data_IF_466246196598
#
_entry.id   IF_466246196598
#
_cell.length_a   1.000
_cell.length_b   1.000
_cell.length_c   1.000
_cell.angle_alpha   90.00
_cell.angle_beta   90.00
_cell.angle_gamma   90.00
#
_symmetry.space_group_name_H-M   'P 1'
#
loop_
_entity.id
_entity.type
_entity.pdbx_description
1 polymer ?
#
# COMPACT_ATOMS: atom_id res chain seq x y z
N UNK A 1 -14.88 -9.79 -16.49
CA UNK A 1 -14.10 -8.53 -15.26
C UNK A 1 -14.79 -8.85 -14.27
N UNK A 2 -14.02 -9.55 -13.48
CA UNK A 2 -14.73 -10.12 -12.20
C UNK A 2 -13.86 -9.47 -10.77
N UNK A 3 -14.42 -8.51 -10.19
CA UNK A 3 -14.24 -7.66 -8.96
C UNK A 3 -13.38 -8.14 -8.20
N UNK A 4 -12.46 -7.63 -7.00
CA UNK A 4 -11.81 -8.33 -5.96
C UNK A 4 -12.65 -8.11 -4.88
N UNK A 5 -13.86 -8.95 -4.75
CA UNK A 5 -14.92 -8.57 -3.96
C UNK A 5 -14.19 -9.47 -2.33
N UNK A 6 -13.32 -10.25 -2.59
CA UNK A 6 -12.64 -10.73 -1.53
C UNK A 6 -11.51 -9.89 -0.54
N UNK A 7 -11.23 -9.30 -0.95
CA UNK A 7 -9.82 -7.67 -0.04
C UNK A 7 -11.01 -6.90 0.72
N UNK A 8 -11.93 -6.78 -0.44
CA UNK A 8 -13.06 -5.62 0.47
C UNK A 8 -13.64 -6.44 1.53
N UNK A 9 -13.88 -7.93 1.51
CA UNK A 9 -14.27 -8.56 2.17
C UNK A 9 -13.52 -9.00 3.72
N UNK A 10 -12.18 -8.82 3.68
CA UNK A 10 -11.30 -9.17 4.75
C UNK A 10 -11.31 -8.03 5.68
N UNK A 11 -11.50 -6.75 4.95
CA UNK A 11 -11.49 -5.50 6.16
C UNK A 11 -12.78 -5.44 6.85
N UNK A 12 -13.87 -5.87 6.66
CA UNK A 12 -15.13 -5.78 6.91
C UNK A 12 -15.46 -6.80 8.25
N UNK A 13 -14.59 -8.55 7.22
CA UNK A 13 -15.10 -9.57 8.15
C UNK A 13 -14.18 -9.59 9.30
N UNK A 14 -12.45 -8.84 8.97
CA UNK A 14 -11.61 -9.19 10.26
C UNK A 14 -12.52 -8.98 11.51
N UNK A 15 -12.70 -7.31 12.14
CA UNK A 15 -13.59 -6.74 13.09
C UNK A 15 -14.18 -7.40 13.48
N UNK A 16 -15.16 -8.31 12.78
CA UNK A 16 -16.84 -9.25 13.32
C UNK A 16 -15.77 -10.25 14.07
N UNK A 17 -15.40 -10.75 13.32
CA UNK A 17 -14.07 -12.30 13.86
C UNK A 17 -13.44 -12.09 14.93
N UNK A 18 -12.57 -10.96 14.76
CA UNK A 18 -12.06 -10.30 16.35
C UNK A 18 -12.91 -10.09 17.24
N UNK A 19 -13.84 -9.88 17.48
CA UNK A 19 -15.02 -9.51 18.50
C UNK A 19 -15.50 -10.53 19.02
N UNK A 20 -15.68 -11.57 18.61
CA UNK A 20 -15.73 -12.69 18.60
C UNK A 20 -14.55 -13.84 19.14
N UNK A 21 -13.96 -13.46 19.30
CA UNK A 21 -12.28 -14.65 19.47
C UNK A 21 -12.00 -15.08 18.55
N UNK A 22 -12.42 -15.43 17.22
CA UNK A 22 -11.48 -15.81 16.43
C UNK A 22 -10.10 -15.41 15.67
N UNK A 23 -9.42 -15.59 16.46
CA UNK A 23 -7.92 -15.48 16.32
C UNK A 23 -7.01 -15.93 14.67
N UNK A 24 -7.78 -17.15 14.56
CA UNK A 24 -6.62 -17.58 13.22
C UNK A 24 -7.36 -17.34 12.17
N UNK A 25 -8.81 -17.35 12.31
CA UNK A 25 -9.16 -16.78 11.31
C UNK A 25 -9.28 -15.35 11.09
N UNK A 26 -9.18 -14.46 11.51
CA UNK A 26 -8.93 -13.37 12.05
C UNK A 26 -7.11 -12.98 11.08
N UNK A 27 -6.59 -13.50 11.61
CA UNK A 27 -5.06 -13.91 11.31
C UNK A 27 -5.23 -14.41 9.41
N UNK A 28 -5.83 -15.24 9.34
CA UNK A 28 -5.88 -15.29 7.64
C UNK A 28 -6.84 -14.52 6.40
N UNK A 29 -7.49 -13.75 7.50
CA UNK A 29 -8.82 -12.79 6.66
C UNK A 29 -7.94 -11.16 7.01
N UNK A 30 -6.89 -11.11 7.53
CA UNK A 30 -6.13 -9.90 7.49
C UNK A 30 -5.02 -10.04 7.04
N UNK A 31 -4.47 -10.54 6.03
CA UNK A 31 -3.20 -11.24 5.29
C UNK A 31 -3.87 -11.05 3.93
N UNK A 32 -2.63 -10.24 3.40
CA UNK A 32 -3.14 -10.02 2.06
C UNK A 32 -3.45 -10.62 0.80
N UNK A 33 -2.87 -12.05 0.90
CA UNK A 33 -2.87 -12.66 -0.27
C UNK A 33 -4.08 -13.57 -0.31
N UNK A 34 -4.78 -13.13 -1.54
CA UNK A 34 -6.41 -13.41 -1.88
C UNK A 34 -6.07 -15.08 -1.95
N UNK A 35 -5.16 -15.92 -2.30
CA UNK A 35 -5.52 -17.10 -2.96
C UNK A 35 -5.82 -18.02 -1.24
N UNK A 36 -5.22 -17.45 -0.13
CA UNK A 36 -5.16 -18.42 1.01
C UNK A 36 -6.22 -18.05 1.56
N UNK A 37 -6.84 -16.66 1.49
CA UNK A 37 -8.01 -16.15 2.32
C UNK A 37 -9.57 -17.37 1.29
N UNK A 38 -9.25 -17.36 0.05
CA UNK A 38 -10.19 -17.69 -0.92
C UNK A 38 -10.72 -19.42 -0.10
N UNK A 39 -9.48 -19.79 -0.16
CA UNK A 39 -9.83 -21.67 0.25
C UNK A 39 -10.00 -21.73 2.00
N UNK A 40 -9.59 -20.87 2.47
CA UNK A 40 -10.42 -21.05 3.86
C UNK A 40 -11.94 -20.67 3.58
N UNK A 41 -12.65 -19.72 2.94
CA UNK A 41 -13.80 -19.22 2.10
C UNK A 41 -14.20 -20.46 1.85
N UNK A 42 -14.26 -21.00 1.10
CA UNK A 42 -14.73 -21.56 0.60
C UNK A 42 -14.63 -23.44 1.67
N UNK A 43 -13.67 -23.68 2.22
CA UNK A 43 -13.67 -24.51 3.53
C UNK A 43 -14.66 -23.95 4.23
N UNK A 44 -15.24 -22.77 5.00
CA UNK A 44 -15.82 -22.93 5.55
C UNK A 44 -17.52 -22.76 5.16
N UNK A 45 -17.52 -22.41 3.98
CA UNK A 45 -18.72 -22.59 3.08
C UNK A 45 -19.13 -24.12 3.06
N UNK A 46 -17.93 -24.79 2.56
CA UNK A 46 -18.32 -26.15 2.20
C UNK A 46 -18.61 -26.70 3.62
N UNK A 47 -17.83 -26.49 5.00
CA UNK A 47 -17.65 -27.80 6.14
C UNK A 47 -19.24 -27.09 6.90
N UNK A 48 -19.52 -25.18 6.84
CA UNK A 48 -20.40 -24.99 8.02
C UNK A 48 -21.61 -24.44 7.15
N UNK A 49 -21.67 -24.34 6.34
CA UNK A 49 -22.50 -23.79 5.02
C UNK A 49 -22.92 -22.22 5.06
N UNK A 50 -21.72 -22.01 5.98
CA UNK A 50 -21.38 -20.40 6.33
C UNK A 50 -20.64 -19.48 5.21
N UNK A 51 -21.67 -18.49 4.10
CA UNK A 51 -20.87 -17.47 3.64
C UNK A 51 -20.23 -16.34 4.74
N UNK A 52 -19.19 -16.02 3.58
CA UNK A 52 -17.77 -15.43 4.36
C UNK A 52 -19.10 -14.05 4.28
N UNK A 53 -19.51 -13.30 3.18
CA UNK A 53 -20.22 -12.06 3.22
C UNK A 53 -21.55 -11.82 4.48
N UNK A 54 -22.07 -13.49 4.81
CA UNK A 54 -22.57 -12.93 6.02
C UNK A 54 -21.95 -12.52 7.36
N UNK A 55 -21.01 -12.95 7.57
CA UNK A 55 -20.00 -12.70 8.64
C UNK A 55 -19.79 -10.94 8.07
N UNK A 56 -19.59 -10.43 7.11
CA UNK A 56 -19.22 -9.06 6.93
C UNK A 56 -20.66 -8.32 7.45
N UNK A 57 -21.64 -8.76 7.05
CA UNK A 57 -22.92 -8.36 7.39
C UNK A 57 -23.34 -8.04 8.65
N UNK A 58 -22.49 -9.20 9.60
CA UNK A 58 -23.40 -9.59 10.84
C UNK A 58 -24.63 -10.23 11.03
N UNK A 59 -25.00 -10.98 10.13
CA UNK A 59 -26.35 -11.93 9.96
C UNK A 59 -26.24 -13.05 10.56
N UNK A 60 -25.32 -13.24 11.15
CA UNK A 60 -24.78 -14.84 11.63
C UNK A 60 -25.53 -14.96 13.08
N UNK A 61 -26.46 -16.00 13.08
CA UNK A 61 -26.76 -16.36 14.47
C UNK A 61 -25.81 -16.99 15.61
N UNK A 62 -26.08 -16.99 17.15
CA UNK A 62 -24.95 -17.29 17.81
C UNK A 62 -24.74 -19.09 17.40
N UNK A 63 -25.87 -19.89 17.83
CA UNK A 63 -25.48 -21.05 16.75
C UNK A 63 -24.65 -21.28 15.39
N UNK A 64 -24.60 -20.58 14.39
CA UNK A 64 -23.40 -20.37 13.53
C UNK A 64 -22.10 -19.65 13.87
N UNK A 65 -22.56 -18.53 14.64
CA UNK A 65 -21.09 -18.56 15.52
C UNK A 65 -20.15 -19.30 16.42
N UNK A 66 -20.71 -20.08 16.80
CA UNK A 66 -20.60 -21.78 17.40
C UNK A 66 -19.47 -22.57 16.74
N UNK A 67 -20.48 -22.96 15.00
CA UNK A 67 -20.15 -23.28 14.18
C UNK A 67 -18.91 -23.01 13.54
N UNK A 68 -18.71 -21.92 13.70
CA UNK A 68 -17.87 -20.80 12.96
C UNK A 68 -16.25 -21.24 14.07
N UNK A 69 -16.80 -21.19 15.25
CA UNK A 69 -15.69 -21.65 16.18
C UNK A 69 -15.05 -22.71 16.41
N UNK A 70 -15.96 -23.83 16.13
CA UNK A 70 -15.81 -25.37 16.02
C UNK A 70 -14.99 -25.75 14.84
N UNK A 71 -14.94 -24.81 13.83
CA UNK A 71 -14.86 -25.02 12.39
C UNK A 71 -12.96 -24.56 12.77
N UNK A 72 -13.06 -23.15 13.72
CA UNK A 72 -11.55 -22.57 13.47
C UNK A 72 -10.42 -23.68 14.63
N UNK A 73 -10.79 -24.43 15.90
CA UNK A 73 -10.57 -25.34 16.41
C UNK A 73 -10.51 -26.73 15.67
N UNK A 74 -11.19 -27.30 14.86
CA UNK A 74 -11.02 -28.41 14.27
C UNK A 74 -10.08 -28.01 13.41
N UNK A 75 -9.77 -27.26 12.74
CA UNK A 75 -9.31 -26.56 10.95
C UNK A 75 -7.51 -26.05 12.01
N UNK A 76 -7.21 -25.53 13.08
CA UNK A 76 -6.48 -24.81 13.80
C UNK A 76 -4.99 -25.11 12.89
N UNK A 77 -4.65 -26.24 12.60
CA UNK A 77 -3.21 -26.67 11.95
C UNK A 77 -3.28 -26.05 10.78
N UNK A 78 -4.47 -26.24 9.28
CA UNK A 78 -4.30 -25.45 8.24
C UNK A 78 -4.24 -24.12 8.86
N UNK A 79 -4.99 -23.78 9.30
CA UNK A 79 -5.35 -21.92 9.36
C UNK A 79 -3.67 -21.61 9.75
N UNK A 80 -3.05 -21.55 10.57
CA UNK A 80 -1.70 -21.52 11.39
C UNK A 80 -0.87 -21.71 10.13
N UNK A 81 -1.01 -22.64 9.19
CA UNK A 81 -0.13 -23.38 7.86
C UNK A 81 -0.36 -22.14 6.73
N UNK A 82 -1.60 -21.63 6.69
CA UNK A 82 -1.98 -20.59 5.81
C UNK A 82 -1.19 -19.40 6.36
N UNK A 83 -1.62 -19.01 7.77
CA UNK A 83 -0.94 -17.57 8.02
C UNK A 83 0.73 -17.81 8.05
N UNK A 84 1.14 -18.54 7.92
CA UNK A 84 3.04 -18.79 8.17
C UNK A 84 2.82 -18.58 6.49
N UNK A 85 2.32 -18.94 5.40
CA UNK A 85 2.76 -19.32 3.98
C UNK A 85 2.36 -17.42 3.51
N UNK A 86 1.56 -16.95 4.46
CA UNK A 86 1.36 -15.36 3.63
C UNK A 86 2.44 -15.14 4.19
N UNK A 87 2.67 -15.17 5.87
CA UNK A 87 4.10 -14.31 6.61
C UNK A 87 4.88 -14.37 5.67
N UNK A 88 5.44 -15.82 5.43
CA UNK A 88 6.49 -16.04 4.48
C UNK A 88 6.41 -15.14 3.09
N UNK A 89 5.32 -15.54 2.71
CA UNK A 89 5.58 -14.75 0.83
C UNK A 89 5.59 -13.29 0.88
N UNK A 90 5.22 -12.32 2.27
CA UNK A 90 5.53 -11.30 2.60
C UNK A 90 6.88 -10.74 2.50
N UNK A 91 7.52 -11.87 3.27
CA UNK A 91 8.73 -11.54 4.10
C UNK A 91 9.61 -11.69 2.36
N UNK A 92 9.45 -12.81 1.26
CA UNK A 92 10.00 -12.94 -0.34
C UNK A 92 9.81 -11.42 -1.10
N UNK A 93 8.29 -10.97 -0.49
CA UNK A 93 8.05 -9.83 -1.45
C UNK A 93 8.63 -8.62 -1.33
N UNK A 94 9.11 -8.40 0.35
CA UNK A 94 10.13 -7.59 0.64
C UNK A 94 11.27 -7.42 0.61
N UNK A 95 11.67 -8.87 0.46
CA UNK A 95 13.27 -8.97 0.15
C UNK A 95 13.58 -8.91 -1.33
N UNK A 96 12.79 -9.33 -2.31
CA UNK A 96 12.86 -9.08 -3.58
C UNK A 96 12.48 -7.63 -4.45
N UNK A 97 11.92 -6.25 -3.25
CA UNK A 97 11.75 -5.37 -3.56
C UNK A 97 13.18 -4.84 -2.93
N UNK A 98 13.46 -4.64 -1.40
CA UNK A 98 14.72 -4.62 -1.15
C UNK A 98 16.32 -5.10 -2.16
N UNK A 99 16.20 -6.12 -2.37
CA UNK A 99 17.21 -6.47 -3.63
C UNK A 99 16.84 -5.45 -4.91
N UNK A 100 16.06 -5.31 -5.43
CA UNK A 100 15.28 -4.48 -6.63
C UNK A 100 15.80 -2.88 -5.93
N UNK A 101 15.84 -2.50 -5.30
CA UNK A 101 16.39 -1.19 -4.22
C UNK A 101 17.92 -1.31 -4.43
N UNK A 102 18.78 -2.43 -3.77
CA UNK A 102 19.88 -2.79 -3.53
C UNK A 102 20.75 -2.75 -5.18
N UNK A 103 20.02 -3.54 -6.40
CA UNK A 103 20.27 -3.26 -7.83
C UNK A 103 20.86 -2.05 -8.45
N UNK A 104 18.99 -1.47 -7.98
CA UNK A 104 19.35 0.10 -8.88
C UNK A 104 20.52 1.04 -7.71
N UNK A 105 20.43 0.85 -6.79
CA UNK A 105 22.07 1.39 -6.19
C UNK A 105 23.21 1.08 -6.21
N UNK A 106 23.11 0.10 -6.66
CA UNK A 106 24.49 -0.98 -7.42
C UNK A 106 24.71 -0.23 -8.69
N UNK A 107 24.03 -0.15 -9.72
CA UNK A 107 23.81 0.49 -11.15
C UNK A 107 24.28 2.25 -10.84
N UNK A 108 23.70 2.89 -9.86
CA UNK A 108 24.07 4.10 -9.49
C UNK A 108 25.61 4.41 -9.60
N UNK A 109 26.65 3.32 -8.39
CA UNK A 109 27.55 3.00 -7.71
C UNK A 109 28.64 2.88 -8.92
N UNK A 110 27.83 2.03 -10.25
CA UNK A 110 28.41 1.58 -11.49
C UNK A 110 28.62 3.10 -12.20
N UNK A 111 27.60 3.50 -12.36
CA UNK A 111 27.62 4.89 -13.34
C UNK A 111 28.50 5.80 -12.88
N UNK A 112 28.72 5.60 -11.18
CA UNK A 112 29.84 6.76 -10.69
C UNK A 112 31.03 6.75 -10.74
N UNK A 113 31.47 5.48 -11.25
CA UNK A 113 32.80 4.66 -12.07
C UNK A 113 33.29 4.80 -12.47
N UNK A 114 32.07 5.29 -13.70
CA UNK A 114 32.60 5.59 -15.35
C UNK A 114 33.56 6.46 -15.53
N UNK A 115 34.57 6.61 -16.19
CA UNK A 115 35.33 7.79 -16.67
C UNK A 115 34.56 8.86 -17.35
N UNK A 116 33.37 8.47 -18.06
CA UNK A 116 32.51 9.22 -18.93
C UNK A 116 31.67 10.05 -18.17
N UNK A 117 32.15 11.02 -18.54
CA UNK A 117 31.15 12.50 -17.79
C UNK A 117 29.61 12.51 -18.02
N UNK A 118 29.19 11.90 -19.31
CA UNK A 118 27.66 11.95 -19.88
C UNK A 118 27.40 10.98 -18.92
N UNK A 119 27.72 9.74 -19.27
CA UNK A 119 26.91 8.51 -18.21
C UNK A 119 27.03 8.84 -16.41
N UNK A 120 27.76 9.76 -16.28
CA UNK A 120 27.87 9.85 -14.66
C UNK A 120 26.51 11.22 -14.23
N UNK A 121 26.76 11.96 -14.76
CA UNK A 121 26.03 13.59 -14.79
C UNK A 121 24.48 13.18 -15.46
N UNK A 122 24.36 12.01 -16.31
CA UNK A 122 23.24 11.46 -16.92
C UNK A 122 21.56 12.25 -16.17
N UNK A 123 22.18 11.71 -15.09
CA UNK A 123 20.69 12.01 -14.36
C UNK A 123 20.30 13.30 -14.13
N UNK A 124 21.28 14.04 -13.26
CA UNK A 124 21.64 15.58 -13.30
C UNK A 124 21.41 16.36 -14.32
N UNK A 125 21.96 15.88 -15.18
CA UNK A 125 21.30 16.48 -17.03
C UNK A 125 20.02 16.45 -17.32
N UNK A 126 19.44 15.62 -17.13
CA UNK A 126 18.39 14.64 -17.65
C UNK A 126 17.08 15.92 -16.64
N UNK A 127 17.43 16.11 -15.23
CA UNK A 127 16.41 15.95 -14.25
C UNK A 127 16.62 17.52 -14.24
N UNK A 128 17.93 18.73 -14.53
CA UNK A 128 18.09 19.84 -14.93
C UNK A 128 16.81 20.53 -16.64
N UNK A 129 16.80 19.33 -17.46
CA UNK A 129 16.23 19.56 -18.60
C UNK A 129 15.05 19.54 -18.72
N UNK A 130 14.48 18.90 -17.52
CA UNK A 130 12.73 18.23 -17.64
C UNK A 130 12.60 19.16 -16.54
N UNK A 131 13.67 19.89 -15.74
CA UNK A 131 13.06 20.50 -14.70
C UNK A 131 12.72 22.35 -15.48
N UNK A 132 13.51 22.61 -16.12
CA UNK A 132 13.79 23.66 -16.95
C UNK A 132 12.96 23.41 -17.79
N UNK A 133 12.73 22.49 -18.71
CA UNK A 133 11.23 22.73 -19.86
C UNK A 133 9.88 23.10 -19.06
N UNK A 134 9.83 22.39 -17.70
CA UNK A 134 9.11 22.43 -17.00
C UNK A 134 8.17 23.74 -16.51
N UNK A 135 9.06 24.26 -16.24
CA UNK A 135 9.55 25.56 -15.51
C UNK A 135 9.13 26.77 -16.40
N UNK A 136 9.58 26.30 -18.11
CA UNK A 136 9.65 27.58 -18.82
C UNK A 136 8.19 27.03 -19.39
N UNK A 137 7.41 26.30 -19.56
CA UNK A 137 5.57 25.78 -19.99
C UNK A 137 5.29 26.21 -19.12
N UNK A 138 5.18 26.01 -17.62
CA UNK A 138 4.50 26.55 -16.41
C UNK A 138 4.58 28.25 -16.29
N UNK A 139 5.62 28.51 -16.72
CA UNK A 139 6.09 30.08 -16.53
C UNK A 139 5.43 30.78 -18.19
N UNK A 140 5.43 29.92 -19.27
CA UNK A 140 5.10 30.45 -20.44
C UNK A 140 3.27 30.47 -20.51
N UNK A 141 2.85 29.56 -19.70
CA UNK A 141 1.15 29.32 -19.53
C UNK A 141 1.04 30.16 -18.38
N UNK A 142 1.60 30.80 -17.03
CA UNK A 142 1.28 31.44 -16.54
C UNK A 142 1.55 33.00 -16.78
N UNK A 143 2.56 33.66 -16.93
CA UNK A 143 2.93 34.57 -17.31
C UNK A 143 3.48 35.44 -18.83
N UNK A 144 2.83 34.14 -20.07
CA UNK A 144 3.05 34.62 -21.00
C UNK A 144 2.10 35.71 -21.40
N UNK A 145 2.48 36.07 -22.75
CA UNK A 145 1.51 37.55 -23.05
C UNK A 145 0.34 37.32 -22.89
N UNK A 146 -0.30 38.67 -22.06
CA UNK A 146 -1.85 37.76 -22.11
C UNK A 146 -2.32 38.61 -23.33
N UNK A 147 -2.53 37.79 -24.20
CA UNK A 147 -3.24 38.21 -25.82
C UNK A 147 -4.59 38.36 -25.64
N UNK A 148 -5.06 40.00 -25.20
CA UNK A 148 -5.98 40.27 -25.10
C UNK A 148 -6.51 40.43 -23.89
N UNK A 149 -6.19 41.48 -23.00
CA UNK A 149 -7.29 42.73 -22.34
C UNK A 149 -7.54 43.28 -23.85
N UNK A 150 -8.43 43.53 -23.78
CA UNK A 150 -9.45 44.58 -24.45
C UNK A 150 -9.05 46.06 -23.88
N UNK A 151 -9.16 46.93 -24.78
CA UNK A 151 -8.75 48.72 -24.65
C UNK A 151 -9.67 48.72 -23.42
N UNK A 152 -10.76 48.54 -22.77
CA UNK A 152 -11.74 48.68 -22.18
C UNK A 152 -11.06 47.89 -20.73
N UNK A 153 -10.48 46.69 -20.44
CA UNK A 153 -9.51 46.41 -19.40
C UNK A 153 -10.74 44.59 -19.05
N UNK A 154 -11.73 44.46 -20.56
CA UNK A 154 -12.13 42.89 -20.69
C UNK A 154 -10.94 42.11 -20.65
N UNK A 155 -11.37 40.66 -20.45
CA UNK A 155 -10.50 39.53 -20.98
C UNK A 155 -11.13 39.38 -22.48
N UNK A 156 -10.49 39.08 -23.65
CA UNK A 156 -10.85 38.58 -24.42
C UNK A 156 -10.45 37.16 -24.51
N UNK A 157 -11.41 36.60 -25.77
CA UNK A 157 -11.98 35.18 -25.42
C UNK A 157 -10.56 34.24 -25.52
N UNK A 158 -9.29 34.92 -25.89
CA UNK A 158 -7.67 34.55 -25.54
C UNK A 158 -7.31 34.82 -24.25
N UNK A 159 -7.65 35.07 -23.70
CA UNK A 159 -7.45 35.77 -22.47
C UNK A 159 -8.25 34.89 -21.15
N UNK A 160 -9.51 34.57 -21.68
CA UNK A 160 -9.88 33.96 -21.24
C UNK A 160 -9.95 32.30 -20.72
N UNK A 161 -9.81 32.06 -22.33
CA UNK A 161 -8.89 30.61 -22.08
C UNK A 161 -7.07 30.35 -21.57
N UNK A 162 -6.68 31.39 -21.32
CA UNK A 162 -5.48 31.48 -20.94
C UNK A 162 -5.78 31.72 -19.27
N UNK A 163 -6.07 32.09 -18.74
CA UNK A 163 -6.92 32.03 -17.51
C UNK A 163 -7.56 31.01 -16.92
N UNK A 164 -8.44 30.13 -17.40
CA UNK A 164 -8.46 28.73 -17.39
C UNK A 164 -7.52 28.10 -17.21
N UNK A 165 -6.26 28.58 -17.74
CA UNK A 165 -5.05 26.85 -17.91
C UNK A 165 -4.30 27.20 -16.58
N UNK A 166 -4.28 28.81 -16.46
CA UNK A 166 -3.37 29.07 -15.29
C UNK A 166 -4.08 28.77 -14.24
N UNK A 167 -5.49 28.66 -14.16
CA UNK A 167 -6.24 28.44 -12.64
C UNK A 167 -6.32 26.72 -12.66
N UNK A 168 -6.13 26.02 -14.12
CA UNK A 168 -6.12 24.59 -13.76
C UNK A 168 -4.82 24.25 -13.13
N UNK A 169 -3.70 24.63 -13.82
CA UNK A 169 -2.33 24.26 -13.57
C UNK A 169 -2.39 24.69 -11.98
N UNK A 170 -2.34 26.02 -11.38
CA UNK A 170 -2.27 26.38 -10.07
C UNK A 170 -3.11 25.48 -9.46
N UNK A 171 -3.99 25.41 -9.43
CA UNK A 171 -4.45 23.98 -8.80
C UNK A 171 -4.22 22.68 -8.42
N UNK A 172 -3.96 22.26 -10.06
CA UNK A 172 -3.53 20.62 -9.82
C UNK A 172 -1.47 21.13 -8.90
N UNK A 173 -0.87 21.95 -9.58
CA UNK A 173 0.33 22.56 -8.56
C UNK A 173 -0.38 22.45 -6.70
N UNK A 174 -1.23 23.04 -6.68
CA UNK A 174 -1.31 23.23 -5.13
C UNK A 174 -1.82 21.62 -4.60
N UNK A 175 -2.91 21.21 -5.25
CA UNK A 175 -3.29 20.10 -4.87
C UNK A 175 -2.13 18.71 -4.64
N UNK A 176 -0.85 18.70 -5.65
CA UNK A 176 -0.25 17.69 -5.54
C UNK A 176 0.63 18.12 -5.02
N UNK A 177 1.19 19.09 -4.39
CA UNK A 177 2.09 19.53 -3.17
C UNK A 177 1.80 19.14 -2.35
N UNK A 178 0.38 19.87 -1.53
CA UNK A 178 0.00 19.55 -0.66
C UNK A 178 -0.41 17.89 -0.38
N UNK A 179 -0.96 17.28 -1.17
CA UNK A 179 -1.32 15.66 -1.10
C UNK A 179 0.63 15.08 -0.56
N UNK A 180 1.73 15.81 -1.39
CA UNK A 180 3.25 15.20 -1.95
C UNK A 180 3.35 15.43 -0.13
N UNK A 181 3.20 16.78 0.62
CA UNK A 181 3.46 16.63 1.74
C UNK A 181 2.68 16.31 2.87
N UNK A 182 1.35 15.86 2.33
CA UNK A 182 0.44 15.36 3.49
C UNK A 182 1.20 13.63 3.55
N UNK A 183 1.44 13.18 2.35
CA UNK A 183 2.20 11.60 2.10
C UNK A 183 3.29 11.66 2.90
N UNK A 184 4.09 12.90 2.51
CA UNK A 184 5.52 12.91 3.01
C UNK A 184 5.25 13.16 5.08
N UNK A 185 3.98 13.38 5.42
CA UNK A 185 4.59 13.91 7.18
C UNK A 185 3.57 12.54 7.59
N UNK A 186 2.27 11.67 6.99
CA UNK A 186 2.05 11.31 7.48
C UNK A 186 2.57 9.57 7.14
N UNK A 187 3.03 9.56 6.22
CA UNK A 187 3.47 8.38 5.32
C UNK A 187 2.54 7.31 4.45
N UNK A 188 2.82 6.63 3.84
CA UNK A 188 1.44 5.74 3.93
C UNK A 188 1.50 5.08 5.24
N UNK A 189 0.45 5.36 5.86
CA UNK A 189 0.27 4.66 7.30
C UNK A 189 0.68 3.83 7.20
N UNK A 190 -0.19 2.57 6.47
CA UNK A 190 0.54 0.93 6.55
C UNK A 190 2.43 0.80 6.39
N UNK A 191 2.79 2.10 5.80
CA UNK A 191 4.47 1.65 5.33
C UNK A 191 4.76 1.15 6.55
N UNK A 192 4.59 1.97 7.86
CA UNK A 192 4.82 2.50 8.79
C UNK A 192 4.28 1.40 10.01
N UNK A 193 3.07 1.73 9.91
CA UNK A 193 2.27 0.34 10.77
C UNK A 193 3.09 -0.83 10.47
N UNK A 194 3.12 -1.36 9.51
CA UNK A 194 3.49 -2.79 8.77
C UNK A 194 4.73 -3.03 9.49
N UNK A 195 5.64 -2.45 9.20
CA UNK A 195 7.20 -2.21 9.99
C UNK A 195 7.34 -2.15 11.71
N UNK A 196 6.78 -1.74 11.61
CA UNK A 196 5.98 -1.46 13.86
C UNK A 196 6.02 -3.17 14.00
N UNK A 197 5.10 -3.49 13.23
CA UNK A 197 4.49 -5.18 13.91
C UNK A 197 5.55 -6.02 13.25
N UNK A 198 6.27 -5.55 12.06
CA UNK A 198 6.99 -6.51 12.09
C UNK A 198 8.41 -6.46 12.82
N UNK A 199 9.11 -5.29 13.57
CA UNK A 199 10.18 -5.67 14.72
C UNK A 199 9.39 -5.82 15.37
N UNK A 200 8.34 -5.73 16.27
CA UNK A 200 7.54 -6.29 17.31
C UNK A 200 7.62 -7.76 17.80
N UNK A 201 7.06 -8.23 16.51
CA UNK A 201 7.30 -9.83 16.54
C UNK A 201 8.51 -10.70 16.13
N UNK A 202 9.86 -9.46 15.52
CA UNK A 202 11.08 -9.98 15.62
C UNK A 202 11.49 -10.15 17.21
N UNK A 203 10.91 -8.74 18.19
CA UNK A 203 11.14 -8.68 19.23
C UNK A 203 10.91 -9.56 20.53
N UNK A 204 9.73 -9.96 20.10
CA UNK A 204 9.04 -11.28 20.86
C UNK A 204 9.89 -12.76 20.40
N UNK A 205 10.33 -12.74 19.14
CA UNK A 205 10.93 -13.97 18.92
C UNK A 205 11.85 -14.43 19.40
N UNK A 206 13.18 -13.10 19.58
CA UNK A 206 14.23 -12.95 20.19
C UNK A 206 14.30 -13.02 21.61
N UNK A 207 13.15 -12.81 22.43
CA UNK A 207 12.62 -12.75 23.84
C UNK A 207 12.88 -14.37 24.13
N UNK A 208 11.44 -14.86 23.37
CA UNK A 208 11.11 -16.46 23.28
C UNK A 208 12.54 -17.33 23.48
N UNK A 209 13.24 -16.96 22.58
CA UNK A 209 14.54 -17.35 21.88
C UNK A 209 15.66 -17.58 23.39
N UNK A 210 15.44 -16.14 23.73
CA UNK A 210 16.87 -16.42 25.22
C UNK A 210 16.38 -16.92 26.14
N UNK A 211 15.09 -17.03 26.91
CA UNK A 211 14.44 -17.66 27.51
C UNK A 211 14.45 -19.21 27.78
N UNK A 212 14.33 -19.66 26.10
CA UNK A 212 14.90 -21.25 26.18
C UNK A 212 15.90 -21.40 26.76
N UNK A 213 17.31 -20.93 26.69
CA UNK A 213 19.01 -20.73 26.61
C UNK A 213 18.98 -20.57 28.37
N UNK A 214 18.34 -20.68 29.27
CA UNK A 214 18.66 -20.24 30.64
C UNK A 214 18.47 -21.47 31.57
N UNK A 215 17.98 -22.66 30.97
CA UNK A 215 17.36 -23.64 32.37
C UNK A 215 18.66 -24.67 31.83
N UNK A 216 19.80 -24.68 31.22
CA UNK A 216 20.66 -25.86 31.36
C UNK A 216 21.73 -25.19 32.15
N UNK A 217 22.08 -25.60 33.11
CA UNK A 217 22.98 -25.56 33.64
C UNK A 217 23.09 -26.41 35.70
#
# INVERSE_FOLDING_TARGET
>A
MVLPILGALGAAVVPALASRGLDLLTGVFSGAADAGVEKVAKLIEDQTGIRIEDVAEQKLTDAQWIQLKEFELRNQELLLAAAQAQDQAEIERMRVENEDRKNARGLQRQALRTEDWFSRNFIYVYALLITVMTGAFIGWAAFGPVFGTDPDGSLTEAGLAQSRIVDTVLGFLLGVTLSAIIQFFFGSSQGSSRKGAAIERLLEENTALKGSGSGGK
#
